data_IF_249449829886
#
_entry.id   IF_249449829886
#
_cell.length_a   1.000
_cell.length_b   1.000
_cell.length_c   1.000
_cell.angle_alpha   90.00
_cell.angle_beta   90.00
_cell.angle_gamma   90.00
#
_symmetry.space_group_name_H-M   'P 1'
#
loop_
_entity.id
_entity.type
_entity.pdbx_description
1 polymer ?
#
# COMPACT_ATOMS: atom_id res chain seq x y z
N UNK A 1 12.31 -19.55 55.60
CA UNK A 1 13.15 -18.01 55.16
C UNK A 1 12.18 -17.04 55.17
N UNK A 2 12.31 -15.79 56.15
CA UNK A 2 11.86 -14.63 55.93
C UNK A 2 12.36 -14.09 55.33
N UNK A 3 11.79 -13.54 54.25
CA UNK A 3 11.88 -12.37 52.97
C UNK A 3 11.81 -11.59 53.73
N UNK A 4 13.02 -10.92 53.54
CA UNK A 4 13.41 -8.82 53.91
C UNK A 4 11.99 -8.25 53.79
N UNK A 5 11.56 -7.16 54.61
CA UNK A 5 10.64 -6.32 54.19
C UNK A 5 10.77 -5.75 52.82
N UNK A 6 12.52 -5.09 52.87
CA UNK A 6 12.73 -4.37 51.35
C UNK A 6 12.44 -5.20 50.23
N UNK A 7 12.55 -6.10 50.03
CA UNK A 7 12.23 -7.22 48.86
C UNK A 7 10.71 -7.38 48.45
N UNK A 8 9.65 -7.08 49.66
CA UNK A 8 8.85 -7.19 49.12
C UNK A 8 8.30 -5.74 48.94
N UNK A 9 8.76 -4.76 49.16
CA UNK A 9 8.56 -3.11 48.62
C UNK A 9 8.97 -2.86 47.18
N UNK A 10 10.14 -3.61 47.40
CA UNK A 10 11.07 -3.62 45.63
C UNK A 10 10.33 -3.94 44.50
N UNK A 11 9.63 -5.46 45.28
CA UNK A 11 8.80 -6.29 44.62
C UNK A 11 7.54 -5.60 44.12
N UNK A 12 6.62 -4.87 44.72
CA UNK A 12 5.28 -4.21 44.25
C UNK A 12 5.86 -2.94 43.48
N UNK A 13 6.95 -2.38 44.01
CA UNK A 13 7.06 -1.28 42.92
C UNK A 13 7.03 -1.32 41.36
N UNK A 14 8.07 -3.02 41.56
CA UNK A 14 8.48 -3.58 40.08
C UNK A 14 7.32 -3.48 39.08
N UNK A 15 6.41 -4.37 40.18
CA UNK A 15 4.38 -4.80 39.78
C UNK A 15 3.62 -3.45 38.89
N UNK A 16 4.13 -2.81 40.25
CA UNK A 16 3.17 -1.59 39.39
C UNK A 16 4.01 -0.71 38.65
N UNK A 17 5.01 -0.53 38.24
CA UNK A 17 5.36 -0.08 37.08
C UNK A 17 5.18 -0.60 35.83
N UNK A 18 5.05 -1.97 35.88
CA UNK A 18 4.77 -2.70 34.72
C UNK A 18 3.40 -2.56 34.30
N UNK A 19 2.17 -2.08 35.30
CA UNK A 19 0.79 -2.19 34.89
C UNK A 19 0.61 -0.35 34.13
N UNK A 20 1.55 0.50 34.35
CA UNK A 20 1.69 2.00 33.79
C UNK A 20 2.07 1.77 32.47
N UNK A 21 3.10 0.65 32.00
CA UNK A 21 3.56 0.11 30.69
C UNK A 21 2.42 0.23 29.66
N UNK A 22 1.52 0.61 29.57
CA UNK A 22 0.76 0.24 28.04
C UNK A 22 1.60 -0.05 26.91
N UNK A 23 1.16 -0.86 26.06
CA UNK A 23 2.07 -1.06 24.71
C UNK A 23 1.43 0.13 24.08
N UNK A 24 2.49 0.77 23.65
CA UNK A 24 1.84 1.85 22.69
C UNK A 24 2.30 0.73 21.04
N UNK A 25 1.11 0.44 20.91
CA UNK A 25 1.15 0.01 19.68
C UNK A 25 0.63 1.66 18.60
N UNK A 26 1.57 1.65 17.97
CA UNK A 26 2.44 3.19 17.24
C UNK A 26 0.89 2.43 16.15
N UNK A 27 -0.43 3.79 16.15
CA UNK A 27 -1.15 3.78 15.51
C UNK A 27 -0.28 4.56 13.86
N UNK A 28 -0.88 3.18 12.38
CA UNK A 28 -0.59 3.23 11.56
C UNK A 28 -0.67 4.54 10.74
N UNK A 29 0.08 5.03 10.37
CA UNK A 29 -0.77 6.39 9.91
C UNK A 29 -1.51 5.92 7.97
N UNK A 30 -2.79 5.78 8.11
CA UNK A 30 -3.54 4.80 7.37
C UNK A 30 -3.15 5.77 5.96
N UNK A 31 -3.31 7.12 5.78
CA UNK A 31 -3.37 7.71 4.44
C UNK A 31 -1.32 7.55 3.95
N UNK A 32 -0.60 7.15 4.75
CA UNK A 32 0.65 7.14 4.71
C UNK A 32 0.82 5.70 4.01
N UNK A 33 0.67 4.77 4.46
CA UNK A 33 0.59 3.30 4.17
C UNK A 33 -0.03 3.27 3.19
N UNK A 34 -1.79 3.75 2.73
CA UNK A 34 -2.44 3.58 1.60
C UNK A 34 -1.13 4.21 -0.07
N UNK A 35 -1.06 5.27 0.61
CA UNK A 35 0.24 6.04 -0.07
C UNK A 35 1.46 4.42 -0.66
N UNK A 36 1.85 4.64 0.61
CA UNK A 36 3.04 3.60 0.41
C UNK A 36 2.83 2.37 -0.78
N UNK A 37 1.52 1.83 -0.17
CA UNK A 37 1.04 0.42 -1.27
C UNK A 37 0.85 1.15 -2.57
N UNK A 38 0.05 2.18 -2.85
CA UNK A 38 0.14 2.49 -4.24
C UNK A 38 1.54 2.96 -4.98
N UNK A 39 2.11 3.39 -4.51
CA UNK A 39 3.61 3.55 -5.16
C UNK A 39 4.56 2.37 -5.09
N UNK A 40 4.23 1.44 -4.21
CA UNK A 40 4.67 0.00 -4.67
C UNK A 40 3.84 -1.14 -5.51
N UNK A 41 3.07 -0.64 -5.35
CA UNK A 41 2.09 -1.31 -7.15
C UNK A 41 2.44 -0.51 -8.45
N UNK A 42 2.40 1.00 -8.38
CA UNK A 42 2.62 1.75 -9.66
C UNK A 42 4.30 1.73 -10.16
N UNK A 43 5.29 1.30 -9.28
CA UNK A 43 6.91 1.07 -9.24
C UNK A 43 6.85 -0.09 -9.89
N UNK A 44 6.23 -1.59 -9.70
CA UNK A 44 6.49 -2.68 -9.98
C UNK A 44 5.33 -2.46 -11.18
N UNK A 45 4.52 -2.17 -11.64
CA UNK A 45 3.88 -2.46 -12.47
C UNK A 45 4.63 -1.73 -13.86
N UNK A 46 5.10 -0.59 -13.31
CA UNK A 46 6.52 -0.02 -14.23
C UNK A 46 7.40 -0.90 -14.65
N UNK A 47 8.04 -1.70 -13.74
CA UNK A 47 9.79 -2.12 -13.59
C UNK A 47 9.26 -3.09 -14.53
N UNK A 48 7.83 -4.00 -14.43
CA UNK A 48 7.61 -5.56 -15.07
C UNK A 48 7.39 -4.50 -16.42
N UNK A 49 6.95 -3.71 -16.53
CA UNK A 49 6.51 -3.17 -18.10
C UNK A 49 8.00 -3.04 -19.00
N UNK A 50 8.91 -2.47 -18.50
CA UNK A 50 10.36 -2.33 -18.99
C UNK A 50 10.39 -3.61 -19.45
N UNK A 51 10.35 -5.19 -19.16
CA UNK A 51 10.68 -6.11 -19.66
C UNK A 51 10.30 -7.04 -20.65
N UNK A 52 11.26 -7.12 -21.57
CA UNK A 52 10.56 -7.90 -22.98
C UNK A 52 9.96 -9.23 -22.38
N UNK A 53 8.46 -9.11 -22.93
CA UNK A 53 7.42 -10.01 -22.68
C UNK A 53 7.68 -11.38 -23.26
N UNK A 54 8.68 -11.23 -24.20
CA UNK A 54 9.12 -12.75 -24.57
C UNK A 54 10.31 -13.15 -23.83
N UNK A 55 10.81 -12.56 -23.04
CA UNK A 55 11.71 -13.12 -22.34
C UNK A 55 11.09 -14.34 -21.26
N UNK A 56 11.92 -15.49 -21.14
CA UNK A 56 11.23 -16.68 -20.26
C UNK A 56 12.75 -17.32 -19.42
N UNK A 57 12.44 -18.24 -18.25
CA UNK A 57 13.53 -18.40 -17.63
C UNK A 57 12.70 -19.74 -17.39
N UNK A 58 14.07 -20.67 -17.35
CA UNK A 58 13.82 -21.83 -16.58
C UNK A 58 12.81 -22.17 -14.97
N UNK A 59 12.06 -22.51 -14.93
CA UNK A 59 11.81 -23.33 -13.23
C UNK A 59 11.50 -24.38 -13.12
N UNK A 60 12.78 -24.88 -12.86
CA UNK A 60 12.43 -26.64 -12.18
C UNK A 60 12.61 -27.18 -13.54
N UNK A 61 13.03 -28.62 -13.26
CA UNK A 61 13.31 -29.75 -14.73
C UNK A 61 14.49 -30.04 -14.29
N UNK A 62 15.06 -30.13 -13.17
CA UNK A 62 16.58 -30.56 -13.15
C UNK A 62 16.22 -32.48 -12.99
N UNK A 63 15.03 -32.50 -13.15
CA UNK A 63 14.58 -33.79 -12.49
C UNK A 63 13.89 -34.75 -13.12
N UNK A 64 15.10 -36.09 -14.05
CA UNK A 64 14.79 -36.57 -15.20
C UNK A 64 13.57 -37.35 -14.46
N UNK A 65 12.70 -37.95 -15.46
CA UNK A 65 11.66 -38.79 -15.62
C UNK A 65 12.45 -39.95 -15.87
N UNK A 66 11.84 -40.94 -15.49
CA UNK A 66 12.21 -42.49 -15.76
C UNK A 66 12.47 -43.22 -16.81
N UNK A 67 12.02 -42.33 -17.64
CA UNK A 67 11.77 -42.73 -19.09
C UNK A 67 13.43 -41.99 -20.01
N UNK A 68 14.07 -40.98 -18.76
CA UNK A 68 15.18 -40.19 -19.22
C UNK A 68 14.72 -38.95 -19.88
N UNK A 69 13.88 -38.10 -20.02
CA UNK A 69 13.27 -36.97 -20.35
C UNK A 69 13.23 -35.92 -19.00
N UNK A 70 13.73 -34.77 -19.32
CA UNK A 70 13.90 -33.77 -18.69
C UNK A 70 12.47 -32.97 -18.60
N UNK A 71 12.25 -32.87 -17.83
CA UNK A 71 10.46 -31.62 -17.84
C UNK A 71 10.64 -30.45 -17.71
N UNK A 72 11.01 -30.22 -18.72
CA UNK A 72 11.43 -28.66 -19.25
C UNK A 72 10.23 -27.23 -18.66
N UNK A 73 10.14 -26.66 -17.82
CA UNK A 73 9.56 -26.00 -17.73
C UNK A 73 9.96 -24.38 -17.60
N UNK A 74 9.01 -23.69 -18.46
CA UNK A 74 9.45 -22.15 -19.08
C UNK A 74 8.16 -21.37 -18.31
N UNK A 75 8.22 -19.94 -17.67
CA UNK A 75 7.70 -19.12 -17.36
C UNK A 75 7.97 -18.08 -17.89
N UNK A 76 7.16 -17.10 -17.78
CA UNK A 76 7.60 -15.42 -18.31
C UNK A 76 8.54 -14.68 -17.11
N UNK A 77 9.80 -14.15 -17.62
CA UNK A 77 10.63 -13.77 -16.52
C UNK A 77 9.92 -12.43 -16.04
N UNK A 78 9.55 -11.35 -16.50
CA UNK A 78 8.82 -10.14 -16.01
C UNK A 78 7.57 -10.65 -14.66
N UNK A 79 7.59 -11.85 -14.60
CA UNK A 79 6.59 -12.47 -13.49
C UNK A 79 6.74 -13.24 -12.82
N UNK A 80 8.21 -13.64 -13.09
CA UNK A 80 8.80 -14.57 -12.03
C UNK A 80 9.12 -14.37 -10.77
N UNK A 81 8.51 -14.91 -9.64
CA UNK A 81 8.70 -14.85 -7.88
C UNK A 81 9.83 -14.32 -7.95
N UNK A 82 11.70 -14.99 -8.40
CA UNK A 82 12.80 -14.51 -8.86
C UNK A 82 12.77 -13.18 -8.82
N UNK A 83 11.66 -12.69 -9.89
CA UNK A 83 12.44 -11.42 -10.32
C UNK A 83 11.60 -10.41 -9.78
N UNK A 84 10.27 -10.48 -9.11
CA UNK A 84 9.34 -9.81 -8.30
C UNK A 84 10.26 -9.74 -6.92
N UNK A 85 10.77 -10.73 -6.33
CA UNK A 85 11.53 -10.50 -5.50
C UNK A 85 13.03 -9.62 -5.59
N UNK A 86 13.52 -9.51 -6.53
CA UNK A 86 14.66 -8.30 -6.98
C UNK A 86 14.40 -7.04 -7.14
N UNK A 87 12.82 -7.24 -7.89
CA UNK A 87 12.06 -5.74 -7.82
C UNK A 87 11.46 -5.17 -6.49
N UNK A 88 10.99 -5.88 -5.91
CA UNK A 88 10.97 -5.03 -4.36
C UNK A 88 11.77 -5.26 -2.95
N UNK A 89 13.05 -5.49 -3.52
CA UNK A 89 14.33 -4.99 -2.68
C UNK A 89 14.72 -3.56 -3.06
N UNK A 90 14.16 -3.31 -4.56
CA UNK A 90 14.66 -1.86 -4.99
C UNK A 90 13.86 -0.78 -4.60
N UNK A 91 12.17 -0.96 -4.79
CA UNK A 91 11.07 -0.74 -5.42
C UNK A 91 11.13 0.68 -4.43
N UNK A 92 11.53 0.44 -2.84
CA UNK A 92 11.38 1.71 -1.67
C UNK A 92 12.37 2.52 -2.22
N UNK A 93 13.35 2.31 -2.63
CA UNK A 93 14.03 3.77 -3.17
C UNK A 93 13.56 4.77 -3.70
N UNK A 94 12.59 4.55 -4.61
CA UNK A 94 11.70 5.30 -5.37
C UNK A 94 10.69 6.58 -5.17
N UNK A 95 10.75 6.04 -3.88
CA UNK A 95 10.34 7.05 -3.01
C UNK A 95 10.35 8.43 -3.06
N UNK A 96 11.71 8.55 -3.04
CA UNK A 96 12.44 9.88 -3.36
C UNK A 96 11.72 10.76 -4.21
N UNK A 97 10.98 10.06 -5.51
CA UNK A 97 10.58 10.33 -6.53
C UNK A 97 8.85 10.88 -5.99
N UNK A 98 8.67 10.91 -4.93
CA UNK A 98 7.05 10.91 -4.47
C UNK A 98 6.96 12.20 -3.47
N UNK A 99 6.03 12.91 -3.79
CA UNK A 99 5.78 14.04 -2.41
C UNK A 99 4.28 14.05 -2.39
N UNK A 100 4.68 14.81 -1.24
CA UNK A 100 2.75 14.85 -0.74
C UNK A 100 1.99 15.82 -1.59
N UNK A 101 1.44 15.69 -1.99
CA UNK A 101 0.08 16.34 -3.28
C UNK A 101 -1.07 16.54 -2.72
N UNK A 102 -1.52 17.62 -2.48
CA UNK A 102 -2.66 18.07 -2.02
C UNK A 102 -3.85 18.48 -3.10
N UNK A 103 -4.99 17.77 -3.56
CA UNK A 103 -6.17 17.90 -4.25
C UNK A 103 -6.50 19.10 -4.08
N UNK A 104 -6.50 19.90 -5.40
CA UNK A 104 -7.17 21.17 -5.10
C UNK A 104 -8.67 21.58 -5.20
N UNK A 105 -9.58 20.52 -4.96
CA UNK A 105 -10.91 20.21 -5.04
C UNK A 105 -11.34 19.64 -3.57
N UNK A 106 -10.94 18.16 -3.25
CA UNK A 106 -10.79 18.12 -1.97
C UNK A 106 -10.07 18.28 -1.31
N UNK A 107 -9.09 18.97 -0.75
CA UNK A 107 -8.01 18.95 -0.30
C UNK A 107 -7.34 17.73 0.52
N UNK A 108 -7.43 17.04 -0.26
CA UNK A 108 -7.17 15.30 0.50
C UNK A 108 -5.33 15.13 -0.01
N UNK A 109 -4.91 14.61 1.24
CA UNK A 109 -3.47 14.90 1.01
C UNK A 109 -3.05 13.13 0.94
N UNK A 110 -2.49 13.12 -0.42
CA UNK A 110 -1.47 12.25 -0.67
C UNK A 110 -0.18 12.01 -1.09
N UNK A 111 0.31 10.93 -0.93
CA UNK A 111 1.74 11.13 -2.21
C UNK A 111 1.58 10.64 -3.61
N UNK A 112 2.16 11.58 -4.34
CA UNK A 112 2.44 11.48 -5.61
C UNK A 112 3.52 11.43 -6.21
N UNK A 113 3.86 10.52 -7.36
CA UNK A 113 4.89 10.93 -7.70
C UNK A 113 5.49 12.18 -8.78
N UNK A 114 6.12 13.01 -8.23
CA UNK A 114 6.77 14.10 -9.42
C UNK A 114 7.46 14.06 -10.25
N UNK A 115 8.55 12.88 -10.24
CA UNK A 115 9.25 12.92 -11.09
C UNK A 115 8.87 12.21 -12.27
N UNK A 116 9.62 12.74 -13.34
CA UNK A 116 9.74 11.65 -14.92
C UNK A 116 9.78 10.28 -14.72
N UNK A 117 9.73 9.34 -15.34
CA UNK A 117 10.43 7.93 -15.79
C UNK A 117 11.22 8.32 -16.84
N UNK A 118 12.46 8.58 -16.66
CA UNK A 118 13.49 8.15 -17.68
C UNK A 118 13.19 9.05 -18.43
N UNK A 119 14.22 9.01 -20.12
CA UNK A 119 14.24 10.02 -21.02
C UNK A 119 13.10 10.20 -21.80
N UNK A 120 12.01 9.55 -22.21
CA UNK A 120 10.33 9.66 -22.50
C UNK A 120 9.61 10.16 -22.01
N UNK A 121 9.61 9.84 -20.75
CA UNK A 121 8.47 11.03 -20.45
C UNK A 121 8.53 12.24 -20.39
N UNK A 122 7.66 12.65 -20.44
CA UNK A 122 7.90 14.73 -21.02
C UNK A 122 6.70 15.04 -19.75
N UNK A 123 6.02 13.77 -19.23
CA UNK A 123 4.46 14.36 -18.57
C UNK A 123 5.12 14.74 -17.28
N UNK A 124 5.81 15.77 -16.79
CA UNK A 124 6.01 15.93 -15.64
C UNK A 124 4.86 16.60 -14.98
N UNK A 125 4.69 16.19 -14.28
CA UNK A 125 3.21 17.06 -13.46
C UNK A 125 2.96 18.49 -12.93
N UNK A 126 1.76 19.18 -12.65
CA UNK A 126 1.58 20.24 -12.58
C UNK A 126 2.13 19.99 -11.27
N UNK A 127 3.89 20.86 -10.85
CA UNK A 127 4.18 20.99 -9.02
C UNK A 127 3.03 21.69 -8.47
N UNK A 128 1.95 22.74 -8.64
CA UNK A 128 1.54 23.84 -7.78
C UNK A 128 0.52 23.04 -6.56
N UNK A 129 0.42 21.60 -6.66
CA UNK A 129 -0.60 21.22 -5.26
C UNK A 129 0.29 20.43 -4.86
N UNK A 130 2.11 20.45 -5.16
CA UNK A 130 3.13 19.17 -3.93
C UNK A 130 3.90 20.06 -3.10
N UNK A 131 3.29 19.54 -2.34
CA UNK A 131 4.31 20.25 -0.98
C UNK A 131 5.54 19.48 -0.81
N UNK A 132 6.82 19.83 -0.46
CA UNK A 132 7.78 19.78 -0.34
C UNK A 132 8.53 20.07 0.70
N UNK A 133 8.59 19.02 1.87
CA UNK A 133 8.36 19.32 3.78
C UNK A 133 10.08 18.95 3.48
N UNK A 134 10.92 19.14 2.33
CA UNK A 134 12.50 18.41 2.82
C UNK A 134 12.52 16.98 2.83
N UNK A 135 13.61 16.49 2.67
CA UNK A 135 13.87 14.93 2.90
C UNK A 135 13.20 13.98 4.18
N UNK A 136 12.28 14.93 4.93
CA UNK A 136 11.06 14.58 6.33
C UNK A 136 10.25 13.50 5.11
N UNK A 137 9.60 14.46 4.34
CA UNK A 137 8.50 14.05 3.53
C UNK A 137 8.81 12.64 3.00
N UNK A 138 9.90 12.79 1.84
CA UNK A 138 10.05 11.66 1.62
C UNK A 138 10.83 10.14 2.10
N UNK A 139 11.49 10.05 3.13
CA UNK A 139 11.69 9.52 3.90
C UNK A 139 10.05 9.06 4.59
N UNK A 140 9.36 9.48 5.23
CA UNK A 140 8.34 9.15 5.63
C UNK A 140 7.67 7.78 4.84
N UNK A 141 7.38 8.11 3.51
CA UNK A 141 6.83 7.31 2.93
C UNK A 141 7.79 6.18 2.29
N UNK A 142 8.98 6.56 2.49
CA UNK A 142 10.17 5.21 2.33
C UNK A 142 10.10 4.09 3.14
N UNK A 143 9.78 5.15 5.13
CA UNK A 143 9.72 3.77 5.71
C UNK A 143 8.81 3.12 5.83
N UNK A 144 7.61 3.58 5.41
CA UNK A 144 5.84 3.34 5.41
C UNK A 144 6.32 2.30 4.00
N UNK A 145 6.93 2.19 3.03
CA UNK A 145 7.74 1.64 1.93
C UNK A 145 7.89 0.35 2.65
N UNK A 146 8.73 0.82 3.29
CA UNK A 146 9.65 -0.88 4.05
C UNK A 146 9.23 -1.17 4.46
N UNK A 147 8.31 -0.75 5.35
CA UNK A 147 7.57 -2.27 6.34
C UNK A 147 6.37 -2.32 5.73
N UNK A 148 5.63 -1.58 4.66
CA UNK A 148 4.76 -2.53 3.65
C UNK A 148 5.32 -3.66 3.42
N UNK A 149 6.09 -3.62 2.64
CA UNK A 149 7.16 -5.02 1.46
C UNK A 149 7.60 -5.72 2.45
N UNK A 150 8.22 -5.70 3.55
CA UNK A 150 8.29 -6.56 4.94
C UNK A 150 7.13 -7.21 5.37
N UNK A 151 5.74 -6.35 5.08
CA UNK A 151 4.83 -7.40 6.06
C UNK A 151 3.88 -8.01 4.69
N UNK A 152 4.21 -7.85 3.46
CA UNK A 152 3.10 -7.65 2.32
C UNK A 152 3.94 -8.83 1.65
N UNK A 153 5.41 -9.13 1.36
CA UNK A 153 6.34 -9.53 0.52
C UNK A 153 5.18 -10.82 -0.35
N UNK A 154 4.99 -11.85 0.38
CA UNK A 154 4.93 -13.01 0.08
C UNK A 154 3.31 -12.72 -0.88
N UNK A 155 2.49 -12.03 -0.20
CA UNK A 155 1.07 -11.24 -0.94
C UNK A 155 1.21 -10.44 -2.16
N UNK A 156 2.44 -9.62 -2.37
CA UNK A 156 2.86 -8.64 -3.65
C UNK A 156 3.03 -9.92 -4.32
N UNK A 157 4.36 -11.17 -4.20
CA UNK A 157 4.41 -11.82 -5.02
C UNK A 157 3.29 -12.79 -5.55
N UNK A 158 2.73 -13.38 -4.82
CA UNK A 158 1.23 -13.96 -4.98
C UNK A 158 0.48 -13.66 -6.32
N UNK A 159 -0.13 -12.12 -5.84
CA UNK A 159 -0.61 -11.24 -6.89
C UNK A 159 -0.13 -10.95 -7.69
N UNK A 160 1.34 -10.29 -7.71
CA UNK A 160 1.62 -10.06 -9.07
C UNK A 160 2.32 -11.23 -10.34
N UNK A 161 2.47 -12.80 -10.27
CA UNK A 161 3.10 -13.43 -10.41
C UNK A 161 1.70 -14.40 -11.26
N UNK A 162 0.61 -13.76 -10.84
CA UNK A 162 -0.84 -13.66 -11.57
C UNK A 162 -0.91 -12.93 -12.52
N UNK A 163 -1.26 -12.87 -14.07
CA UNK A 163 -1.88 -11.72 -15.01
C UNK A 163 -2.95 -11.21 -13.91
N UNK A 164 -3.19 -10.72 -13.29
CA UNK A 164 -4.33 -9.67 -13.04
C UNK A 164 -4.92 -8.76 -13.05
N UNK A 165 -5.96 -8.05 -13.25
CA UNK A 165 -6.44 -7.08 -13.24
C UNK A 165 -6.65 -6.37 -11.82
N UNK A 166 -6.28 -4.93 -12.02
CA UNK A 166 -6.52 -4.19 -10.40
C UNK A 166 -5.45 -4.78 -9.37
N UNK A 167 -4.27 -5.32 -9.31
CA UNK A 167 -3.88 -5.89 -8.40
C UNK A 167 -3.94 -4.30 -7.28
N UNK A 168 -3.67 -3.07 -7.55
CA UNK A 168 -3.33 -2.09 -6.53
C UNK A 168 -5.08 -2.09 -5.79
N UNK A 169 -6.36 -2.13 -6.37
CA UNK A 169 -7.40 -2.41 -5.63
C UNK A 169 -6.94 -3.28 -4.45
N UNK A 170 -7.04 -4.34 -4.89
CA UNK A 170 -7.01 -6.09 -3.82
C UNK A 170 -5.74 -5.77 -3.52
N UNK A 171 -4.62 -5.80 -3.65
CA UNK A 171 -3.50 -5.46 -2.72
C UNK A 171 -3.58 -4.82 -1.41
N UNK A 172 -4.46 -3.32 -1.64
CA UNK A 172 -4.27 -2.07 -0.90
C UNK A 172 -5.70 -2.10 -0.11
N UNK A 173 -6.83 -2.76 -0.90
CA UNK A 173 -7.71 -2.82 0.10
C UNK A 173 -8.47 -3.96 0.76
N UNK A 174 -8.36 -5.25 0.25
CA UNK A 174 -8.29 -6.31 0.71
C UNK A 174 -7.66 -7.25 1.70
N UNK A 175 -6.37 -7.04 0.97
CA UNK A 175 -5.22 -7.69 1.53
C UNK A 175 -4.49 -7.16 2.87
N UNK A 176 -3.94 -5.90 2.47
CA UNK A 176 -3.54 -4.89 3.69
C UNK A 176 -4.46 -3.96 5.30
N UNK A 177 -5.49 -4.55 4.35
CA UNK A 177 -6.87 -3.94 5.52
C UNK A 177 -6.80 -2.27 5.65
N UNK A 178 -5.68 -1.49 4.75
CA UNK A 178 -5.67 -0.33 4.93
C UNK A 178 -6.51 0.53 4.40
N UNK A 179 -7.29 1.00 5.23
CA UNK A 179 -8.42 2.23 4.48
C UNK A 179 -8.75 3.30 5.13
N UNK A 180 -8.19 4.32 4.11
CA UNK A 180 -8.25 5.43 4.38
C UNK A 180 -9.36 6.32 4.89
N UNK A 181 -9.04 7.05 6.43
CA UNK A 181 -10.15 7.15 7.16
C UNK A 181 -10.68 8.71 6.19
N UNK A 182 -10.40 9.19 5.28
CA UNK A 182 -10.17 10.03 4.76
C UNK A 182 -11.55 10.30 3.65
N UNK A 183 -11.95 9.00 3.12
CA UNK A 183 -12.65 8.31 2.55
C UNK A 183 -13.98 8.23 3.25
N UNK A 184 -14.29 8.24 4.48
CA UNK A 184 -15.21 8.82 5.70
C UNK A 184 -15.43 10.27 5.40
N UNK A 185 -14.72 11.06 5.80
CA UNK A 185 -15.23 13.04 5.48
C UNK A 185 -15.90 13.08 4.38
N UNK A 186 -15.32 12.64 3.23
CA UNK A 186 -16.01 13.08 1.66
C UNK A 186 -17.20 12.47 1.39
N UNK A 187 -17.13 11.32 2.20
CA UNK A 187 -19.02 10.60 2.35
C UNK A 187 -20.13 11.43 2.21
N UNK A 188 -19.51 11.95 3.76
CA UNK A 188 -20.06 12.92 4.33
C UNK A 188 -20.74 14.26 3.46
N UNK A 189 -20.02 14.81 2.61
CA UNK A 189 -20.03 16.19 2.21
C UNK A 189 -20.71 15.99 1.08
N UNK A 190 -20.31 15.01 0.54
CA UNK A 190 -21.12 14.61 -0.71
C UNK A 190 -22.79 14.37 -0.30
N UNK A 191 -22.84 13.03 0.61
CA UNK A 191 -23.96 13.37 1.69
C UNK A 191 -25.20 14.70 1.80
N UNK A 192 -24.35 15.69 2.34
CA UNK A 192 -24.90 16.82 2.28
C UNK A 192 -25.79 17.45 1.00
N UNK A 193 -24.96 17.52 0.25
CA UNK A 193 -25.00 17.90 -1.82
C UNK A 193 -26.24 16.74 -1.32
N UNK A 194 -26.42 15.86 -1.44
CA UNK A 194 -27.44 14.61 -1.84
C UNK A 194 -29.13 14.73 -1.07
N UNK A 195 -28.90 15.08 0.49
CA UNK A 195 -30.16 15.21 1.28
C UNK A 195 -30.62 16.22 0.73
N UNK A 196 -29.76 17.47 0.42
CA UNK A 196 -30.79 18.91 -0.27
C UNK A 196 -31.75 18.50 -1.26
N UNK A 197 -30.95 17.18 -2.33
CA UNK A 197 -31.65 17.04 -3.63
C UNK A 197 -33.01 15.84 -2.97
N UNK A 198 -33.37 15.51 -2.36
CA UNK A 198 -34.40 15.07 -1.58
C UNK A 198 -34.05 13.53 -1.87
N UNK A 199 -32.95 13.02 -2.41
CA UNK A 199 -32.81 11.71 -2.95
C UNK A 199 -31.84 10.84 -1.90
N UNK A 200 -31.94 10.26 -0.96
CA UNK A 200 -30.75 9.71 0.02
C UNK A 200 -31.01 9.34 1.31
N UNK A 201 -30.90 8.14 1.88
CA UNK A 201 -31.33 8.21 3.45
C UNK A 201 -29.76 7.09 3.62
N UNK A 202 -28.71 7.91 4.16
CA UNK A 202 -27.33 7.44 4.52
C UNK A 202 -27.22 6.11 5.50
N UNK A 203 -26.97 4.67 5.09
CA UNK A 203 -26.33 3.58 6.17
C UNK A 203 -25.14 3.29 5.78
N UNK A 204 -24.12 3.24 5.08
CA UNK A 204 -22.98 2.78 4.51
C UNK A 204 -22.19 3.25 3.60
N UNK A 205 -20.91 3.62 4.17
CA UNK A 205 -19.68 4.58 3.57
C UNK A 205 -18.09 3.70 3.41
N UNK A 206 -18.02 2.65 2.75
CA UNK A 206 -17.00 2.06 2.47
C UNK A 206 -15.88 2.92 1.95
N UNK A 207 -14.80 3.35 2.73
CA UNK A 207 -13.30 3.91 2.04
C UNK A 207 -12.65 2.62 2.00
N UNK A 208 -12.18 2.70 0.73
CA UNK A 208 -10.88 1.87 0.47
C UNK A 208 -9.65 3.01 -0.12
N UNK A 209 -8.11 2.69 -0.23
CA UNK A 209 -7.63 3.23 -1.02
C UNK A 209 -7.73 3.64 -2.14
N UNK A 210 -8.83 2.99 -3.12
CA UNK A 210 -9.21 3.30 -4.08
C UNK A 210 -10.42 4.20 -4.50
N UNK A 211 -11.14 4.52 -3.55
CA UNK A 211 -12.67 4.92 -3.75
C UNK A 211 -13.69 5.27 -2.61
N UNK A 212 -14.12 6.06 -2.71
CA UNK A 212 -15.29 6.53 -1.59
C UNK A 212 -16.57 5.79 -2.49
N UNK A 213 -17.19 5.18 -1.86
CA UNK A 213 -18.68 4.45 -2.35
C UNK A 213 -19.53 4.63 -1.79
N UNK A 214 -20.50 5.48 -2.31
CA UNK A 214 -22.06 5.79 -1.91
C UNK A 214 -23.25 5.26 -2.49
N UNK A 215 -23.34 4.27 -1.43
CA UNK A 215 -24.55 3.18 -1.68
C UNK A 215 -26.13 3.98 -1.14
N UNK A 216 -26.76 4.45 -1.83
CA UNK A 216 -28.30 4.15 -2.19
C UNK A 216 -29.18 3.85 -2.56
N UNK A 217 -30.38 2.75 -1.43
CA UNK A 217 -31.45 2.03 -2.27
C UNK A 217 -31.00 0.51 -3.62
N UNK A 218 -29.70 0.10 -3.29
CA UNK A 218 -29.32 -1.13 -3.74
C UNK A 218 -28.80 -0.41 -5.41
N UNK A 219 -28.14 0.94 -5.43
CA UNK A 219 -27.66 1.25 -6.53
C UNK A 219 -26.27 2.43 -6.28
N UNK A 220 -25.44 1.87 -7.10
CA UNK A 220 -24.10 3.32 -6.85
C UNK A 220 -23.94 4.40 -7.49
N UNK A 221 -24.56 5.15 -6.46
CA UNK A 221 -25.15 6.82 -6.83
C UNK A 221 -23.17 7.71 -7.52
N UNK A 222 -22.33 7.70 -6.75
CA UNK A 222 -21.27 8.13 -6.76
C UNK A 222 -19.85 7.45 -7.15
N UNK A 223 -18.90 7.38 -8.05
CA UNK A 223 -17.82 7.13 -8.43
C UNK A 223 -16.72 8.41 -8.69
N UNK A 224 -15.76 8.16 -7.52
CA UNK A 224 -14.38 9.30 -7.67
C UNK A 224 -13.30 8.05 -7.70
N UNK A 225 -12.22 7.83 -8.39
CA UNK A 225 -11.10 7.07 -8.49
C UNK A 225 -10.07 8.46 -8.14
N UNK A 226 -8.75 8.40 -7.47
CA UNK A 226 -8.06 8.69 -7.01
C UNK A 226 -6.71 8.77 -7.96
#
# INVERSE_FOLDING_TARGET
>A
MKMTPCVHHVTMVFVAMSIFFKPSEGKKDDMLYCSACRAVTDELNYSISQVDPKKTIHVGGFRLNPDGSLNDRKVPFARSETHLMELLEGVCNNMSDYALHVDPDTKEKLYKRFAPRGNGDRGFPDLKNFQFDGPQGSNSLKFACESFVEEFEDDIISLFSREADHVADKLCSEISGIVSHHSHRHGAKILEGLLLSGLYNSNVIHGTCNKVILAGQGQLVAYKSY
#
